data_IF_257262704522
#
_entry.id   IF_257262704522
#
_cell.length_a   1.000
_cell.length_b   1.000
_cell.length_c   1.000
_cell.angle_alpha   90.00
_cell.angle_beta   90.00
_cell.angle_gamma   90.00
#
_symmetry.space_group_name_H-M   'P 1'
#
loop_
_entity.id
_entity.type
_entity.pdbx_description
1 polymer ?
#
# COMPACT_ATOMS: atom_id res chain seq x y z
N UNK A 1 -1.99 -19.51 3.83
CA UNK A 1 -1.39 -17.97 3.55
C UNK A 1 -1.62 -16.93 4.59
N UNK A 2 -1.23 -15.69 4.86
CA UNK A 2 -1.42 -14.64 5.57
C UNK A 2 0.04 -13.40 4.19
N UNK A 3 -1.14 -12.56 4.23
CA UNK A 3 -0.37 -11.87 3.84
C UNK A 3 0.01 -10.23 4.91
N UNK A 4 1.00 -9.67 4.96
CA UNK A 4 0.82 -8.15 5.98
C UNK A 4 1.92 -7.11 5.51
N UNK A 5 1.55 -6.16 5.82
CA UNK A 5 2.18 -4.94 5.73
C UNK A 5 3.16 -5.08 7.21
N UNK A 6 4.48 -4.41 7.03
CA UNK A 6 5.45 -4.37 8.07
C UNK A 6 6.38 -3.06 7.26
N UNK A 7 6.63 -2.10 8.46
CA UNK A 7 7.61 -1.28 7.71
C UNK A 7 7.27 -0.86 6.38
N UNK A 8 5.49 -0.35 6.18
CA UNK A 8 5.86 -0.52 4.68
C UNK A 8 5.76 -1.24 3.09
N UNK A 9 6.49 -2.12 3.78
CA UNK A 9 6.84 -3.57 3.03
C UNK A 9 5.36 -4.79 3.08
N UNK A 10 5.34 -5.18 2.53
CA UNK A 10 4.69 -6.72 2.21
C UNK A 10 5.31 -8.00 1.98
N UNK A 11 4.75 -8.56 2.82
CA UNK A 11 5.23 -9.57 3.36
C UNK A 11 4.56 -10.70 3.29
N UNK A 12 4.48 -12.00 2.99
CA UNK A 12 4.00 -13.17 2.54
C UNK A 12 4.58 -14.39 3.68
N UNK A 13 3.35 -15.04 4.45
CA UNK A 13 3.95 -16.01 5.59
C UNK A 13 2.57 -17.20 5.03
N UNK A 14 3.48 -18.24 4.72
CA UNK A 14 2.72 -19.71 5.34
C UNK A 14 2.85 -20.36 6.44
N UNK A 15 1.27 -20.39 7.34
CA UNK A 15 1.58 -20.60 8.38
C UNK A 15 1.62 -22.37 8.18
N UNK A 16 2.74 -22.35 9.16
CA UNK A 16 2.57 -24.00 9.15
C UNK A 16 3.20 -24.01 11.03
N UNK A 17 2.27 -24.72 11.73
CA UNK A 17 2.75 -24.49 13.28
C UNK A 17 3.56 -25.74 13.47
N UNK A 18 3.62 -26.76 12.60
CA UNK A 18 4.37 -27.83 12.41
C UNK A 18 6.38 -28.38 12.13
N UNK A 19 6.14 -27.05 11.24
CA UNK A 19 7.37 -26.34 10.10
C UNK A 19 6.77 -24.88 10.03
N UNK A 20 7.78 -23.95 10.77
CA UNK A 20 7.53 -23.01 10.53
C UNK A 20 8.35 -21.97 9.65
N UNK A 21 7.57 -21.47 9.11
CA UNK A 21 8.77 -20.67 7.99
C UNK A 21 9.01 -19.25 7.75
N UNK A 22 10.40 -18.36 7.46
CA UNK A 22 10.56 -17.27 7.31
C UNK A 22 9.69 -16.92 6.72
N UNK A 23 8.90 -15.33 6.74
CA UNK A 23 8.08 -14.91 6.18
C UNK A 23 9.01 -14.56 4.62
N UNK A 24 8.25 -14.67 3.59
CA UNK A 24 8.58 -13.66 2.27
C UNK A 24 8.40 -12.30 1.91
N UNK A 25 9.55 -11.73 2.01
CA UNK A 25 9.61 -10.21 1.64
C UNK A 25 9.43 -10.21 -0.09
N UNK A 26 8.00 -9.40 -0.22
CA UNK A 26 7.30 -8.76 -1.34
C UNK A 26 7.91 -8.21 -2.10
N UNK A 27 8.35 -6.92 -0.98
CA UNK A 27 8.72 -5.72 -1.69
C UNK A 27 10.02 -4.79 -0.37
N UNK A 28 11.02 -4.08 -0.95
CA UNK A 28 12.26 -3.66 -0.39
C UNK A 28 12.13 -2.15 -0.46
N UNK A 29 11.29 -1.38 -0.81
CA UNK A 29 10.99 -0.15 -1.58
C UNK A 29 10.20 1.11 -0.30
N UNK A 30 9.84 0.44 0.78
CA UNK A 30 9.15 0.45 1.70
C UNK A 30 10.12 1.91 2.46
N UNK A 31 9.31 2.97 2.94
CA UNK A 31 10.13 4.30 3.51
C UNK A 31 8.79 4.94 4.05
N UNK A 32 9.07 6.45 4.92
CA UNK A 32 8.27 7.06 5.47
C UNK A 32 7.55 7.75 4.28
N UNK A 33 7.67 7.71 3.05
CA UNK A 33 6.64 8.47 1.98
C UNK A 33 6.25 6.89 1.05
N UNK A 34 7.21 6.04 0.61
CA UNK A 34 6.77 4.90 -0.19
C UNK A 34 5.81 3.67 0.59
N UNK A 35 4.45 3.49 0.58
CA UNK A 35 4.04 2.99 0.92
C UNK A 35 3.57 1.54 0.04
N UNK A 36 3.79 -0.09 0.57
CA UNK A 36 3.38 -1.00 -0.37
C UNK A 36 2.56 -1.90 0.56
N UNK A 37 1.49 -1.69 0.16
CA UNK A 37 0.39 -2.99 0.32
C UNK A 37 -0.33 -2.41 1.48
N UNK A 38 -0.23 -1.23 1.71
CA UNK A 38 -1.42 0.16 2.54
C UNK A 38 -1.20 1.34 1.18
N UNK A 39 -2.04 1.97 1.81
CA UNK A 39 -2.45 3.42 0.99
C UNK A 39 -2.32 4.76 1.95
N UNK A 40 -1.97 5.69 0.94
CA UNK A 40 -2.30 7.41 1.72
C UNK A 40 -3.47 7.30 1.96
N UNK A 41 -3.74 8.76 3.20
CA UNK A 41 -4.49 9.23 3.40
C UNK A 41 -5.71 9.13 2.36
N UNK A 42 -5.53 10.16 1.55
CA UNK A 42 -5.83 10.07 0.52
C UNK A 42 -6.90 8.98 0.27
N UNK A 43 -6.17 8.10 -0.19
CA UNK A 43 -6.51 6.72 -0.59
C UNK A 43 -7.67 6.07 0.07
N UNK A 44 -7.11 5.84 1.10
CA UNK A 44 -7.90 5.50 2.64
C UNK A 44 -9.50 5.56 2.97
N UNK A 45 -9.30 7.45 2.91
CA UNK A 45 -10.10 8.25 2.71
C UNK A 45 -11.39 8.67 2.34
N UNK A 46 -11.30 8.85 1.23
CA UNK A 46 -11.61 9.51 -0.25
C UNK A 46 -11.77 8.59 -1.66
N UNK A 47 -10.90 7.68 -1.74
CA UNK A 47 -10.62 6.58 -2.40
C UNK A 47 -11.50 5.35 -2.34
N UNK A 48 -10.67 4.62 -1.63
CA UNK A 48 -10.89 2.81 -1.04
C UNK A 48 -12.08 2.88 -0.16
N UNK A 49 -11.67 3.59 1.06
CA UNK A 49 -12.45 3.64 1.91
C UNK A 49 -12.07 2.09 2.57
N UNK A 50 -11.43 2.24 2.77
CA UNK A 50 -10.59 0.45 3.29
C UNK A 50 -9.24 0.21 4.06
N UNK A 51 -8.82 -0.65 4.68
CA UNK A 51 -7.61 -0.22 5.34
C UNK A 51 -6.51 -0.89 4.61
N UNK A 52 -7.08 -1.67 3.77
CA UNK A 52 -6.20 -2.73 3.45
C UNK A 52 -5.75 -2.48 1.50
N UNK A 53 -4.66 -2.24 1.30
CA UNK A 53 -4.67 -2.30 -0.22
C UNK A 53 -3.73 -3.24 -0.87
N UNK A 54 -4.45 -4.91 -0.51
CA UNK A 54 -3.90 -6.21 -0.94
C UNK A 54 -4.94 -6.88 -1.12
N UNK A 55 -5.31 -7.62 -2.21
CA UNK A 55 -5.54 -8.32 -2.99
C UNK A 55 -5.63 -10.20 -3.07
N UNK A 56 -5.81 -10.86 -2.78
CA UNK A 56 -5.26 -12.19 -2.98
C UNK A 56 -6.28 -12.71 -4.05
N UNK A 57 -5.84 -13.80 -5.06
CA UNK A 57 -6.47 -14.29 -6.38
C UNK A 57 -7.50 -15.29 -5.28
N UNK A 58 -8.47 -15.73 -6.29
CA UNK A 58 -9.04 -16.83 -5.92
C UNK A 58 -8.54 -18.11 -5.71
N UNK A 59 -7.24 -18.74 -6.41
CA UNK A 59 -6.36 -19.36 -5.69
C UNK A 59 -5.37 -19.64 -5.03
N UNK A 60 -5.23 -18.12 -3.90
CA UNK A 60 -4.21 -17.47 -3.66
C UNK A 60 -3.06 -17.64 -4.16
N UNK A 61 -2.44 -18.25 -5.46
CA UNK A 61 -1.28 -18.44 -6.12
C UNK A 61 -1.12 -16.90 -6.24
N UNK A 62 -1.55 -15.46 -6.50
CA UNK A 62 -1.24 -14.29 -6.70
C UNK A 62 -1.89 -13.10 -5.71
N UNK A 63 -0.87 -12.39 -5.54
CA UNK A 63 -1.21 -11.40 -4.83
C UNK A 63 -1.14 -10.22 -5.28
N UNK A 64 -1.75 -9.17 -5.75
CA UNK A 64 -2.36 -8.06 -6.02
C UNK A 64 -2.19 -7.47 -4.65
N UNK A 65 -1.02 -5.86 -4.91
CA UNK A 65 -0.87 -5.01 -3.91
C UNK A 65 -0.30 -3.72 -3.92
N UNK A 66 -0.74 -3.06 -3.95
CA UNK A 66 -1.21 -1.48 -4.30
C UNK A 66 0.58 -0.71 -3.80
N UNK A 67 0.69 0.70 -4.49
CA UNK A 67 1.95 1.14 -4.41
C UNK A 67 1.54 2.49 -4.21
N UNK A 68 1.82 3.50 -2.62
CA UNK A 68 1.42 4.58 -2.92
C UNK A 68 2.75 5.81 -2.25
N UNK A 69 3.25 6.56 -3.69
CA UNK A 69 4.17 7.35 -3.62
C UNK A 69 4.00 8.59 -3.16
N UNK A 70 4.08 9.00 -1.73
CA UNK A 70 3.74 10.10 -1.10
C UNK A 70 5.03 11.06 -1.48
N UNK A 71 6.46 11.12 -1.71
CA UNK A 71 7.28 11.92 -2.07
C UNK A 71 6.87 13.22 -2.43
N UNK A 72 5.93 13.34 -3.51
CA UNK A 72 5.57 15.13 -4.14
C UNK A 72 3.95 15.26 -3.31
N UNK A 73 3.70 14.73 -2.07
CA UNK A 73 2.62 15.31 -1.21
C UNK A 73 2.94 16.02 -0.24
N UNK A 74 2.43 17.29 -0.50
CA UNK A 74 2.87 18.58 0.80
C UNK A 74 1.95 18.07 2.25
N UNK A 75 3.12 18.27 2.88
CA UNK A 75 2.86 18.17 4.66
C UNK A 75 1.76 18.83 5.00
N UNK A 76 1.09 18.92 6.01
CA UNK A 76 0.11 19.75 6.81
C UNK A 76 0.48 19.55 8.48
N UNK A 77 0.69 20.37 9.32
CA UNK A 77 1.48 20.52 10.40
C UNK A 77 -0.04 20.58 11.62
N UNK A 78 -0.07 19.43 12.08
CA UNK A 78 -1.00 18.80 13.28
C UNK A 78 -0.42 19.41 14.48
N UNK A 79 -0.69 20.14 15.15
CA UNK A 79 -0.38 19.94 16.94
C UNK A 79 -1.16 18.93 17.69
N UNK A 80 -0.35 18.11 18.35
CA UNK A 80 -0.15 16.67 18.86
C UNK A 80 0.06 17.63 20.83
N UNK A 81 -0.99 16.43 21.07
CA UNK A 81 -1.17 16.79 22.33
C UNK A 81 -0.87 15.93 23.04
N UNK A 82 0.51 14.73 23.84
CA UNK A 82 0.44 14.28 24.61
C UNK A 82 0.45 14.09 25.84
N UNK A 83 -0.38 13.39 27.02
CA UNK A 83 -0.46 13.24 28.24
C UNK A 83 0.87 13.68 29.25
N UNK A 84 1.96 13.01 27.94
CA UNK A 84 3.49 12.43 29.21
C UNK A 84 4.61 13.75 28.81
N UNK A 85 4.02 14.87 27.67
CA UNK A 85 4.72 15.63 27.39
C UNK A 85 3.87 17.15 28.04
N UNK A 86 5.02 17.93 28.69
CA UNK A 86 4.72 19.42 29.27
C UNK A 86 3.86 20.16 27.91
N UNK A 87 4.80 20.11 26.78
CA UNK A 87 4.41 21.09 25.65
C UNK A 87 4.04 20.62 24.72
N UNK A 88 2.83 21.07 23.35
CA UNK A 88 2.72 20.28 22.55
C UNK A 88 3.59 20.42 21.43
N UNK A 89 3.56 19.01 20.78
CA UNK A 89 4.51 18.94 19.36
C UNK A 89 4.14 19.07 18.27
N UNK A 90 4.03 19.43 16.89
CA UNK A 90 4.01 19.23 15.60
C UNK A 90 3.73 17.82 15.19
N UNK A 91 3.12 17.21 14.69
CA UNK A 91 2.88 16.24 13.75
C UNK A 91 2.63 16.54 12.22
N UNK A 92 4.18 16.36 11.28
CA UNK A 92 3.86 16.54 9.61
C UNK A 92 3.20 15.07 9.70
N UNK A 93 1.95 16.02 8.60
CA UNK A 93 1.06 14.58 8.02
C UNK A 93 0.86 14.87 6.38
N UNK A 94 1.23 13.45 5.43
CA UNK A 94 0.54 14.09 4.34
C UNK A 94 -0.66 14.33 4.10
N UNK A 95 -0.66 15.48 3.18
CA UNK A 95 -2.36 16.21 2.53
C UNK A 95 -2.25 16.48 1.26
N UNK A 96 -2.98 16.23 0.88
CA UNK A 96 -3.60 16.92 -0.79
C UNK A 96 -4.12 17.76 -0.60
N UNK A 97 -4.09 19.19 -0.72
CA UNK A 97 -5.05 20.22 -0.94
C UNK A 97 -5.29 20.06 -2.09
N UNK A 98 -6.57 20.57 -2.22
CA UNK A 98 -7.13 21.26 -3.74
C UNK A 98 -6.36 21.71 -4.08
N UNK A 99 -6.21 21.08 -5.50
CA UNK A 99 -4.91 21.54 -6.49
C UNK A 99 -3.63 21.76 -6.24
N UNK A 100 -3.58 20.55 -5.42
CA UNK A 100 -1.50 20.35 -5.47
C UNK A 100 -1.51 18.87 -5.61
N UNK A 101 -0.12 18.22 -5.95
CA UNK A 101 0.33 16.87 -6.22
C UNK A 101 -0.74 15.95 -5.09
N UNK A 102 -1.49 14.95 -5.69
CA UNK A 102 -1.66 13.58 -5.15
C UNK A 102 -0.29 12.99 -4.98
N UNK A 103 -0.38 11.68 -4.13
CA UNK A 103 0.50 10.79 -4.27
C UNK A 103 0.30 9.79 -6.08
N UNK A 104 1.58 9.56 -5.98
CA UNK A 104 1.65 8.73 -7.48
C UNK A 104 1.12 7.35 -7.42
N UNK A 105 0.34 6.37 -7.80
CA UNK A 105 0.22 5.41 -7.80
C UNK A 105 0.62 4.07 -8.61
N UNK A 106 0.74 2.95 -7.94
CA UNK A 106 0.87 1.95 -9.11
C UNK A 106 0.20 0.57 -8.42
N UNK A 107 -0.22 -0.11 -8.94
CA UNK A 107 -0.99 -1.87 -9.12
C UNK A 107 0.33 -2.97 -9.49
N UNK A 108 0.71 -3.77 -8.49
CA UNK A 108 1.45 -5.26 -9.00
C UNK A 108 0.44 -6.18 -8.80
N UNK A 109 1.19 -7.43 -8.94
CA UNK A 109 0.54 -8.73 -9.12
C UNK A 109 2.21 -9.44 -8.70
N UNK A 110 2.17 -10.26 -7.74
CA UNK A 110 3.18 -10.73 -6.85
C UNK A 110 2.69 -12.34 -7.46
N UNK A 111 3.27 -13.30 -8.05
CA UNK A 111 3.25 -14.79 -8.54
C UNK A 111 4.00 -15.47 -7.33
N UNK A 112 3.33 -15.83 -6.87
CA UNK A 112 4.19 -16.89 -5.45
C UNK A 112 4.82 -18.06 -5.97
N UNK A 113 4.40 -18.44 -6.94
CA UNK A 113 5.20 -19.64 -7.69
C UNK A 113 6.48 -19.45 -8.72
N UNK A 114 6.89 -18.20 -9.26
CA UNK A 114 7.43 -17.61 -9.93
C UNK A 114 8.66 -16.62 -8.83
N UNK A 115 8.02 -16.59 -8.03
CA UNK A 115 8.88 -15.58 -6.74
C UNK A 115 8.87 -14.08 -7.82
N UNK A 116 8.09 -13.22 -8.01
CA UNK A 116 8.23 -11.78 -9.17
C UNK A 116 7.05 -11.59 -8.94
N UNK A 117 7.46 -10.24 -9.16
CA UNK A 117 6.79 -9.55 -9.78
C UNK A 117 6.23 -8.65 -10.69
N UNK A 118 4.89 -8.10 -11.24
CA UNK A 118 4.45 -7.27 -12.56
C UNK A 118 3.68 -6.41 -12.39
N UNK A 119 4.28 -5.38 -13.11
CA UNK A 119 3.50 -4.41 -13.02
C UNK A 119 2.17 -4.21 -13.90
N UNK A 120 0.91 -3.99 -13.49
CA UNK A 120 0.01 -3.65 -13.89
C UNK A 120 -0.32 -2.67 -14.20
N UNK A 121 -0.42 -2.71 -15.98
CA UNK A 121 -0.29 -0.89 -16.94
C UNK A 121 -1.29 -0.42 -16.80
N UNK A 122 -1.66 0.14 -15.72
CA UNK A 122 -2.65 1.30 -15.45
C UNK A 122 -3.09 2.24 -16.75
N UNK A 123 -4.05 2.64 -17.35
CA UNK A 123 -4.64 3.49 -18.03
C UNK A 123 -3.56 5.01 -18.04
N UNK A 124 -3.09 5.03 -19.31
CA UNK A 124 -2.03 6.22 -18.99
C UNK A 124 -2.52 7.41 -19.40
N UNK A 125 -4.28 7.41 -20.17
CA UNK A 125 -4.59 8.53 -20.89
C UNK A 125 -5.24 9.65 -20.26
N UNK A 126 -5.33 9.58 -18.91
CA UNK A 126 -5.46 10.15 -18.25
C UNK A 126 -4.49 11.36 -17.73
N UNK A 127 -4.66 12.44 -17.59
CA UNK A 127 -3.77 13.18 -16.76
C UNK A 127 -4.59 12.78 -15.03
N UNK A 128 -3.17 12.29 -14.19
CA UNK A 128 -3.25 12.32 -13.01
C UNK A 128 -5.15 10.97 -13.08
N UNK A 129 -4.45 9.47 -13.24
CA UNK A 129 -5.28 8.92 -13.00
C UNK A 129 -5.43 8.28 -11.69
N UNK A 130 -6.99 8.13 -11.13
CA UNK A 130 -7.24 7.34 -9.63
C UNK A 130 -7.42 5.92 -9.52
N UNK A 131 -6.60 5.11 -9.09
CA UNK A 131 -6.96 3.42 -9.26
C UNK A 131 -8.26 3.46 -8.22
N UNK A 132 -9.44 3.52 -8.43
CA UNK A 132 -10.81 2.97 -7.54
C UNK A 132 -11.29 1.93 -6.96
N UNK A 133 -10.36 0.60 -7.25
CA UNK A 133 -11.15 -0.50 -6.91
C UNK A 133 -10.03 -1.90 -8.17
N UNK A 134 -9.83 -3.07 -6.89
CA UNK A 134 -8.72 -4.16 -7.37
C UNK A 134 -10.01 -5.18 -7.27
N UNK A 135 -10.30 -6.04 -8.43
CA UNK A 135 -11.38 -7.18 -8.07
C UNK A 135 -10.74 -8.47 -9.23
N UNK A 136 -10.38 -9.73 -8.39
CA UNK A 136 -10.09 -10.69 -9.14
C UNK A 136 -11.19 -11.40 -9.91
N UNK A 137 -11.20 -11.24 -10.92
CA UNK A 137 -12.50 -12.12 -11.90
C UNK A 137 -11.99 -13.36 -11.83
N UNK A 138 -10.98 -13.83 -12.51
CA UNK A 138 -10.57 -15.27 -12.19
C UNK A 138 -8.94 -15.83 -12.01
N UNK A 139 -8.44 -16.68 -12.01
CA UNK A 139 -7.33 -17.12 -11.70
C UNK A 139 -6.23 -17.01 -12.97
N UNK A 140 -6.77 -17.35 -14.25
CA UNK A 140 -6.19 -17.48 -15.63
C UNK A 140 -5.80 -16.20 -16.48
N UNK A 141 -5.54 -15.23 -15.77
CA UNK A 141 -5.02 -14.08 -16.75
C UNK A 141 -3.64 -13.79 -16.95
#
# INVERSE_FOLDING_TARGET
>A
RVAYVQENNVYIQTIDFQNPQDPVQVTDLGSDVILCGTQSWLYEEEIFADFSALWWSTSGENLAYFISDESAVSEIGIQYFDADETYPTTLNFPYPKVETENPTVSLYVYNLVAGTSVEVNLAKDFNEPYLTGVWWISDDM
#
